data_IF_495709385247
#
_entry.id   IF_495709385247
#
_cell.length_a   1.000
_cell.length_b   1.000
_cell.length_c   1.000
_cell.angle_alpha   90.00
_cell.angle_beta   90.00
_cell.angle_gamma   90.00
#
_symmetry.space_group_name_H-M   'P 1'
#
loop_
_entity.id
_entity.type
_entity.pdbx_description
1 polymer ?
#
# COMPACT_ATOMS: atom_id res chain seq x y z
N UNK A 1 7.57 10.88 14.37
CA UNK A 1 8.02 9.65 13.09
C UNK A 1 7.96 8.75 13.58
N UNK A 2 7.35 7.86 12.96
CA UNK A 2 7.64 6.23 13.94
C UNK A 2 7.45 4.94 13.41
N UNK A 3 8.40 4.46 12.82
CA UNK A 3 9.20 3.75 11.59
C UNK A 3 8.49 2.40 11.82
N UNK A 4 7.80 2.10 13.03
CA UNK A 4 7.42 0.59 13.59
C UNK A 4 5.92 0.74 12.46
N UNK A 5 5.37 1.75 12.52
CA UNK A 5 4.17 1.60 11.96
C UNK A 5 4.43 1.62 10.27
N UNK A 6 4.75 1.96 9.77
CA UNK A 6 5.53 1.96 8.01
C UNK A 6 6.26 0.67 8.50
N UNK A 7 7.08 0.10 9.37
CA UNK A 7 7.53 -1.16 9.09
C UNK A 7 6.34 -2.45 9.03
N UNK A 8 5.15 -2.19 9.87
CA UNK A 8 4.41 -3.23 10.46
C UNK A 8 3.52 -2.97 8.40
N UNK A 9 3.33 -1.94 8.23
CA UNK A 9 2.32 -1.84 7.04
C UNK A 9 3.18 -2.65 5.78
N UNK A 10 4.59 -2.50 5.67
CA UNK A 10 5.16 -3.37 4.80
C UNK A 10 5.11 -4.90 5.23
N UNK A 11 5.53 -5.34 6.23
CA UNK A 11 5.28 -6.93 6.65
C UNK A 11 3.76 -7.17 6.03
N UNK A 12 2.81 -6.61 6.77
CA UNK A 12 1.67 -6.66 6.39
C UNK A 12 1.06 -7.12 4.48
N UNK A 13 1.23 -6.21 3.69
CA UNK A 13 1.57 -5.79 2.42
C UNK A 13 2.18 -6.78 1.87
N UNK A 14 3.47 -7.33 2.29
CA UNK A 14 4.15 -8.25 1.62
C UNK A 14 3.41 -9.39 1.93
N UNK A 15 3.35 -9.55 3.31
CA UNK A 15 2.65 -11.23 3.57
C UNK A 15 0.85 -11.63 2.71
N UNK A 16 0.39 -10.52 2.38
CA UNK A 16 -0.83 -10.54 1.58
C UNK A 16 -0.49 -10.69 0.29
N UNK A 17 0.51 -10.10 -0.41
CA UNK A 17 0.89 -10.37 -1.78
C UNK A 17 1.44 -11.88 -1.92
N UNK A 18 1.81 -12.33 -0.83
CA UNK A 18 2.21 -13.47 -0.78
C UNK A 18 1.39 -14.80 -0.92
N UNK A 19 0.20 -14.35 -0.15
CA UNK A 19 -0.69 -15.16 0.27
C UNK A 19 -1.58 -15.14 -1.52
N UNK A 20 -2.15 -14.13 -1.61
CA UNK A 20 -2.43 -13.50 -3.02
C UNK A 20 -1.73 -14.46 -4.42
N UNK A 21 -0.41 -14.58 -4.25
CA UNK A 21 0.05 -14.94 -5.46
C UNK A 21 -0.06 -16.61 -5.29
N UNK A 22 -0.12 -17.19 -3.74
CA UNK A 22 -0.03 -18.42 -3.74
C UNK A 22 -1.31 -18.99 -3.49
N UNK A 23 -2.59 -17.68 -4.32
CA UNK A 23 -3.71 -18.53 -4.31
C UNK A 23 -4.17 -17.98 -5.79
N UNK A 24 -3.48 -17.63 -6.62
CA UNK A 24 -3.44 -16.77 -7.65
C UNK A 24 -4.32 -16.11 -8.14
N UNK A 25 -4.95 -15.69 -7.19
CA UNK A 25 -6.25 -14.59 -6.96
C UNK A 25 -5.33 -13.24 -6.71
N UNK A 26 -6.21 -12.24 -7.74
CA UNK A 26 -5.82 -10.68 -8.09
C UNK A 26 -6.76 -10.52 -6.44
N UNK A 27 -5.50 -9.39 -5.90
CA UNK A 27 -5.46 -8.95 -4.27
C UNK A 27 -6.44 -7.80 -4.56
N UNK A 28 -7.74 -7.23 -3.55
CA UNK A 28 -8.68 -6.74 -3.57
C UNK A 28 -8.81 -5.60 -2.54
N UNK A 29 -6.90 -5.37 -2.71
CA UNK A 29 -6.79 -4.36 -1.17
C UNK A 29 -5.91 -3.17 -2.06
N UNK A 30 -6.45 -1.81 -2.10
CA UNK A 30 -5.73 -0.12 -2.64
C UNK A 30 -4.84 0.20 -1.12
N UNK A 31 -3.78 0.03 -1.52
CA UNK A 31 -2.83 0.80 -0.25
C UNK A 31 -2.64 2.32 -0.99
N UNK A 32 -3.05 2.90 -0.14
CA UNK A 32 -3.15 4.79 -0.62
C UNK A 32 -2.41 5.15 0.72
N UNK A 33 -1.43 6.41 0.37
CA UNK A 33 -0.81 7.32 1.00
C UNK A 33 -0.80 8.76 0.24
N UNK A 34 -1.02 9.77 1.36
CA UNK A 34 -1.23 11.34 1.35
C UNK A 34 -0.01 11.67 0.66
N UNK A 35 1.08 11.48 0.22
CA UNK A 35 2.06 11.87 -0.31
C UNK A 35 3.28 10.92 -0.96
N UNK A 36 3.67 11.43 -2.47
CA UNK A 36 4.29 10.08 -3.20
C UNK A 36 5.68 9.71 -2.51
N UNK A 37 5.93 10.67 -1.18
CA UNK A 37 7.26 10.14 -0.67
C UNK A 37 6.71 8.52 -0.31
N UNK A 38 5.69 8.97 0.49
CA UNK A 38 5.03 7.63 1.34
C UNK A 38 4.39 6.64 0.88
N UNK A 39 3.60 7.04 -0.59
CA UNK A 39 3.25 6.17 -1.46
C UNK A 39 4.75 4.96 -1.83
N UNK A 40 6.03 5.51 -1.49
CA UNK A 40 6.61 4.56 -2.25
C UNK A 40 7.25 3.71 -1.14
N UNK A 41 6.93 4.41 0.27
CA UNK A 41 7.61 2.95 1.37
C UNK A 41 6.28 1.86 1.34
N UNK A 42 4.89 2.01 1.40
CA UNK A 42 4.05 1.19 0.50
C UNK A 42 3.93 0.68 -0.11
N UNK A 43 4.48 0.80 -1.34
CA UNK A 43 4.29 0.16 -2.89
C UNK A 43 2.98 0.96 -3.56
N UNK A 44 2.42 2.13 -2.93
CA UNK A 44 0.78 2.02 -3.03
C UNK A 44 1.02 3.41 -4.18
N UNK A 45 -0.02 3.91 -3.96
CA UNK A 45 -0.80 5.26 -5.17
C UNK A 45 -1.15 6.25 -3.76
N UNK A 46 -1.28 7.65 -4.18
CA UNK A 46 -1.67 8.73 -3.62
C UNK A 46 -3.28 8.49 -3.81
N UNK A 47 -3.44 9.12 -2.58
CA UNK A 47 -4.97 8.81 -2.10
C UNK A 47 -6.15 9.96 -3.09
N UNK A 48 -4.92 11.28 -3.76
CA UNK A 48 -5.51 11.73 -4.53
C UNK A 48 -5.65 11.48 -6.54
N UNK A 49 -4.59 10.17 -7.05
CA UNK A 49 -4.70 9.49 -7.65
C UNK A 49 -5.50 8.27 -7.76
N UNK A 50 -5.55 7.56 -6.85
CA UNK A 50 -6.97 6.75 -6.73
C UNK A 50 -8.12 6.82 -6.98
N UNK A 51 -8.50 8.06 -6.12
CA UNK A 51 -9.78 8.79 -5.97
C UNK A 51 -10.28 9.59 -7.27
N UNK A 52 -9.17 10.05 -7.66
CA UNK A 52 -9.25 11.12 -8.55
C UNK A 52 -9.56 12.28 -8.46
N UNK A 53 -8.72 12.38 -7.10
CA UNK A 53 -9.52 14.21 -6.03
C UNK A 53 -8.77 15.10 -6.68
N UNK A 54 -9.05 16.71 -7.13
CA UNK A 54 -7.83 17.18 -7.43
C UNK A 54 -7.12 17.91 -6.12
N UNK A 55 -6.27 18.41 -6.03
CA UNK A 55 -5.26 18.82 -5.45
C UNK A 55 -5.47 20.36 -5.50
#
# INVERSE_FOLDING_TARGET
>A
GGTRKTYAIKVITSTIDSIARALRKKLPIIWCALTGVATFLISGKTIYSTFRIPI
#
